data_IF_261777259536
#
_entry.id   IF_261777259536
#
_cell.length_a   1.000
_cell.length_b   1.000
_cell.length_c   1.000
_cell.angle_alpha   90.00
_cell.angle_beta   90.00
_cell.angle_gamma   90.00
#
_symmetry.space_group_name_H-M   'P 1'
#
loop_
_entity.id
_entity.type
_entity.pdbx_description
1 polymer ?
#
# COMPACT_ATOMS: atom_id res chain seq x y z
N UNK A 1 -11.38 14.49 -11.92
CA UNK A 1 -11.49 13.49 -11.27
C UNK A 1 -10.31 13.58 -10.06
N UNK A 2 -10.36 14.68 -9.30
CA UNK A 2 -8.85 14.74 -8.48
C UNK A 2 -8.56 13.52 -7.58
N UNK A 3 -7.00 13.23 -7.40
CA UNK A 3 -6.53 12.34 -6.29
C UNK A 3 -7.40 12.70 -5.28
N UNK A 4 -7.98 12.25 -4.20
CA UNK A 4 -8.27 12.85 -3.07
C UNK A 4 -6.94 13.57 -2.17
N UNK A 5 -7.17 14.57 -1.52
CA UNK A 5 -6.17 15.38 -0.74
C UNK A 5 -5.23 14.44 0.21
N UNK A 6 -3.91 14.88 -0.01
CA UNK A 6 -3.84 13.71 0.36
C UNK A 6 -2.45 13.35 0.81
N UNK A 7 -1.45 14.31 1.00
CA UNK A 7 0.23 13.98 1.24
C UNK A 7 -0.05 15.14 2.36
N UNK A 8 0.48 14.59 3.63
CA UNK A 8 1.04 15.76 4.91
C UNK A 8 1.16 17.15 4.27
N UNK A 9 1.41 17.32 5.02
CA UNK A 9 2.29 18.88 5.35
C UNK A 9 2.97 19.01 5.06
N UNK A 10 3.73 20.01 4.22
CA UNK A 10 4.86 20.64 4.14
C UNK A 10 5.77 20.51 4.82
N UNK A 11 7.11 19.58 4.98
CA UNK A 11 8.10 19.22 5.39
C UNK A 11 9.13 20.20 5.96
N UNK A 12 9.48 20.83 4.68
CA UNK A 12 10.31 22.23 5.02
C UNK A 12 9.69 22.78 5.64
N UNK A 13 8.59 23.16 6.52
CA UNK A 13 7.95 23.93 6.86
C UNK A 13 7.90 23.84 8.13
N UNK A 14 7.86 22.68 8.85
CA UNK A 14 7.78 21.42 9.84
C UNK A 14 9.13 21.58 10.41
N UNK A 15 9.68 21.48 9.82
CA UNK A 15 11.90 21.31 10.03
C UNK A 15 11.83 22.67 10.72
N UNK A 16 11.62 23.69 9.67
CA UNK A 16 11.60 24.95 10.54
C UNK A 16 10.67 26.13 11.30
N UNK A 17 9.84 25.49 11.80
CA UNK A 17 8.63 26.17 11.95
C UNK A 17 8.66 25.94 13.71
N UNK A 18 8.58 27.21 14.67
CA UNK A 18 8.47 26.86 16.04
C UNK A 18 7.50 26.06 16.40
N UNK A 19 7.70 24.91 17.63
CA UNK A 19 6.76 24.09 17.75
C UNK A 19 5.86 25.21 18.84
N UNK A 20 4.58 24.74 18.72
CA UNK A 20 3.42 25.11 19.22
C UNK A 20 2.95 24.15 20.23
N UNK A 21 2.28 24.48 21.46
CA UNK A 21 2.07 23.21 22.20
C UNK A 21 1.41 22.17 21.51
N UNK A 22 0.55 22.73 20.54
CA UNK A 22 -0.84 21.70 20.12
C UNK A 22 -0.64 20.86 19.19
N UNK A 23 0.66 21.28 18.63
CA UNK A 23 1.84 20.63 17.86
C UNK A 23 3.01 20.21 17.94
N UNK A 24 3.53 19.42 18.97
CA UNK A 24 4.23 19.03 19.73
C UNK A 24 4.47 17.66 19.32
N UNK A 25 3.77 16.68 19.21
CA UNK A 25 3.22 15.80 18.51
C UNK A 25 3.26 15.35 17.02
N UNK A 26 3.17 16.19 16.58
CA UNK A 26 2.74 15.89 15.16
C UNK A 26 4.44 15.29 14.32
N UNK A 27 4.03 14.10 13.59
CA UNK A 27 5.50 14.00 12.67
C UNK A 27 6.03 14.18 11.90
N UNK A 28 6.89 14.36 11.26
CA UNK A 28 7.59 15.03 10.06
C UNK A 28 6.57 15.47 8.93
N UNK A 29 6.12 14.71 8.61
CA UNK A 29 4.95 14.79 7.54
C UNK A 29 4.01 15.31 8.35
N UNK A 30 3.48 15.88 9.44
CA UNK A 30 2.41 16.62 10.14
C UNK A 30 1.10 16.27 10.43
N UNK A 31 1.23 14.81 9.91
CA UNK A 31 -0.08 13.64 10.74
C UNK A 31 -0.03 13.80 12.37
N UNK A 32 -0.72 14.05 12.54
CA UNK A 32 -1.05 14.13 14.45
C UNK A 32 -1.13 12.29 14.04
N UNK A 33 -0.47 11.96 15.54
CA UNK A 33 -1.25 10.01 15.71
C UNK A 33 -2.29 10.25 16.57
N UNK A 34 -2.86 11.18 17.23
CA UNK A 34 -4.23 11.17 17.95
C UNK A 34 -5.25 11.07 17.07
N UNK A 35 -5.53 11.51 15.53
CA UNK A 35 -6.37 11.54 14.43
C UNK A 35 -6.38 10.29 14.36
N UNK A 36 -5.38 9.04 14.49
CA UNK A 36 -5.28 7.56 13.92
C UNK A 36 -5.83 6.56 15.43
N UNK A 37 -6.18 6.92 16.25
CA UNK A 37 -7.05 6.40 17.71
C UNK A 37 -8.17 6.39 16.81
N UNK A 38 -9.14 4.74 16.94
CA UNK A 38 -10.17 4.35 16.93
C UNK A 38 -10.25 3.22 17.47
N UNK A 39 -11.50 2.82 17.34
CA UNK A 39 -11.72 0.94 17.95
C UNK A 39 -12.15 1.00 16.52
N UNK A 40 -11.88 -0.23 16.02
CA UNK A 40 -12.62 -0.80 14.49
C UNK A 40 -12.85 -1.94 14.91
N UNK A 41 -14.39 -2.45 14.55
CA UNK A 41 -14.75 -3.73 15.07
C UNK A 41 -13.88 -4.02 16.44
N UNK A 42 -13.92 -3.73 17.43
CA UNK A 42 -13.35 -4.02 18.44
C UNK A 42 -11.86 -4.17 18.63
N UNK A 43 -11.18 -3.65 17.64
CA UNK A 43 -9.27 -3.45 17.71
C UNK A 43 -9.23 -1.91 17.20
N UNK A 44 -8.15 -1.96 18.48
CA UNK A 44 -7.92 -0.28 18.39
C UNK A 44 -6.78 0.10 17.23
N UNK A 45 -6.65 0.92 16.39
CA UNK A 45 -6.04 1.38 15.63
C UNK A 45 -5.42 2.37 16.29
N UNK A 46 -3.71 2.72 15.39
CA UNK A 46 -2.36 3.41 15.65
C UNK A 46 -1.91 4.16 14.75
N UNK A 47 -1.29 4.62 14.27
CA UNK A 47 -0.32 5.35 13.71
C UNK A 47 1.56 4.50 14.54
N UNK A 48 2.44 4.24 14.12
CA UNK A 48 3.55 4.22 14.61
C UNK A 48 4.19 4.71 13.22
N UNK A 49 5.42 5.15 13.57
CA UNK A 49 6.88 6.32 13.12
C UNK A 49 7.88 5.57 13.14
N UNK A 50 8.44 5.31 11.69
CA UNK A 50 9.73 4.72 11.67
C UNK A 50 10.71 6.06 11.37
N UNK A 51 11.64 5.84 11.82
CA UNK A 51 13.27 6.52 11.67
C UNK A 51 14.47 5.98 11.76
N UNK A 52 14.91 6.81 10.37
CA UNK A 52 16.41 6.02 10.36
C UNK A 52 17.19 7.46 10.32
N UNK A 53 19.02 6.91 10.59
CA UNK A 53 20.12 8.12 11.16
C UNK A 53 20.00 8.89 10.30
N UNK A 54 19.41 9.11 9.13
CA UNK A 54 19.51 9.97 8.32
C UNK A 54 18.05 10.98 7.87
N UNK A 55 17.39 10.76 9.22
CA UNK A 55 15.93 11.73 8.78
C UNK A 55 14.85 11.27 8.07
N UNK A 56 15.07 10.11 7.31
CA UNK A 56 14.18 10.08 7.09
C UNK A 56 13.18 9.23 7.59
N UNK A 57 11.52 9.42 7.35
CA UNK A 57 10.71 9.22 8.06
C UNK A 57 9.13 8.05 7.52
N UNK A 58 9.02 7.08 8.10
CA UNK A 58 7.72 6.15 7.22
C UNK A 58 6.71 6.40 8.46
N UNK A 59 5.47 6.39 8.44
CA UNK A 59 4.46 6.54 9.16
C UNK A 59 3.43 5.40 8.66
N UNK A 60 2.62 4.37 9.29
CA UNK A 60 2.27 3.57 8.99
C UNK A 60 0.97 3.04 9.94
N UNK A 61 -0.17 3.18 10.01
CA UNK A 61 -1.17 2.36 10.80
C UNK A 61 -1.07 0.96 10.65
N UNK A 62 -1.84 0.74 11.66
CA UNK A 62 -2.19 -1.00 11.67
C UNK A 62 -3.97 -1.33 10.73
N UNK A 63 -4.51 -0.36 10.75
CA UNK A 63 -5.71 -0.73 9.91
C UNK A 63 -5.16 -0.68 8.39
N UNK A 64 -5.16 -2.19 8.09
CA UNK A 64 -5.06 -2.54 6.98
C UNK A 64 -3.02 -2.35 6.38
N UNK A 65 -2.26 -2.36 7.48
CA UNK A 65 -0.91 -2.29 7.78
C UNK A 65 -0.44 -1.21 6.42
N UNK A 66 -0.82 -0.08 6.48
CA UNK A 66 -1.28 1.05 5.48
C UNK A 66 0.55 1.47 5.82
N UNK A 67 1.09 2.11 5.13
CA UNK A 67 1.83 2.90 4.62
C UNK A 67 1.35 4.28 4.50
N UNK A 68 1.02 5.38 5.41
CA UNK A 68 0.28 6.77 5.14
C UNK A 68 1.39 7.57 4.62
N UNK A 69 2.80 7.88 5.23
CA UNK A 69 3.60 9.21 4.73
C UNK A 69 4.78 8.19 4.18
N UNK A 70 5.77 8.77 3.48
CA UNK A 70 7.25 8.14 3.51
C UNK A 70 7.85 9.72 3.08
N UNK A 71 8.96 9.86 4.19
CA UNK A 71 9.12 11.78 4.38
C UNK A 71 10.94 11.11 3.07
N UNK A 72 11.07 11.87 2.46
CA UNK A 72 12.86 11.69 1.72
C UNK A 72 13.03 12.73 1.74
N UNK A 73 14.65 13.00 1.92
CA UNK A 73 15.08 14.22 1.02
C UNK A 73 15.41 14.31 -0.16
N UNK A 74 15.24 15.24 -0.90
CA UNK A 74 15.52 16.06 -2.00
C UNK A 74 17.36 16.38 -2.07
N UNK A 75 17.82 16.50 -3.06
CA UNK A 75 19.19 16.66 -3.58
C UNK A 75 19.58 17.82 -2.37
N UNK A 76 18.83 18.92 -2.13
CA UNK A 76 18.87 20.27 -1.55
C UNK A 76 18.60 19.60 0.08
N UNK A 77 18.24 18.49 0.68
CA UNK A 77 18.28 18.23 1.99
C UNK A 77 16.71 18.57 2.56
N UNK A 78 15.45 19.25 1.36
CA UNK A 78 14.61 19.55 2.01
C UNK A 78 13.61 18.04 1.44
N UNK A 79 12.64 17.74 2.63
CA UNK A 79 11.78 16.62 3.05
C UNK A 79 10.35 16.76 2.42
N UNK A 80 9.93 16.00 1.14
CA UNK A 80 8.97 15.67 0.34
C UNK A 80 8.44 14.02 1.00
N UNK A 81 6.73 14.60 1.42
CA UNK A 81 6.20 12.94 1.38
C UNK A 81 5.95 12.57 -0.40
N UNK A 82 6.58 11.23 -0.31
CA UNK A 82 6.53 11.22 -1.93
C UNK A 82 5.22 9.86 -2.11
N UNK A 83 4.35 9.78 -1.15
CA UNK A 83 3.06 8.69 -1.09
C UNK A 83 2.00 9.32 -0.92
N UNK A 84 1.22 8.79 -1.89
CA UNK A 84 -0.87 9.66 -1.14
C UNK A 84 -1.30 8.59 0.01
N UNK A 85 -2.05 9.53 0.62
CA UNK A 85 -2.87 8.88 1.92
C UNK A 85 -3.34 10.17 2.40
N UNK A 86 -4.34 9.98 3.45
CA UNK A 86 -4.81 10.58 4.22
C UNK A 86 -3.99 11.09 5.79
N UNK A 87 -5.22 12.12 6.10
CA UNK A 87 -4.80 12.38 7.57
C UNK A 87 -5.21 12.09 8.69
N UNK A 88 -6.60 11.06 8.47
CA UNK A 88 -6.64 10.61 9.68
C UNK A 88 -7.46 8.93 9.11
N UNK A 89 -7.99 8.46 10.49
CA UNK A 89 -8.16 7.36 10.43
C UNK A 89 -9.35 6.82 9.52
N UNK A 90 -10.63 8.28 9.80
CA UNK A 90 -12.06 7.94 9.57
C UNK A 90 -11.98 8.11 7.81
N UNK A 91 -10.82 8.62 7.37
CA UNK A 91 -11.01 8.63 6.02
C UNK A 91 -10.41 7.21 5.41
N UNK A 92 -9.72 6.92 5.90
CA UNK A 92 -9.47 5.33 5.72
C UNK A 92 -10.35 4.07 5.70
N UNK A 93 -11.01 4.21 6.81
CA UNK A 93 -12.24 3.47 7.02
C UNK A 93 -13.20 4.01 6.37
N UNK A 94 -13.33 4.86 5.50
CA UNK A 94 -14.69 5.81 4.89
C UNK A 94 -14.55 5.04 3.35
N UNK A 95 -15.26 3.94 3.01
CA UNK A 95 -15.14 3.04 2.18
C UNK A 95 -16.36 3.58 0.96
N UNK A 96 -17.21 4.46 1.13
CA UNK A 96 -17.97 4.78 0.47
C UNK A 96 -17.39 5.99 0.04
N UNK A 97 -17.34 7.27 0.68
CA UNK A 97 -16.93 8.45 -0.11
C UNK A 97 -15.35 8.63 -0.08
N UNK A 98 -14.25 7.88 0.60
CA UNK A 98 -13.17 7.67 0.50
C UNK A 98 -12.21 6.26 0.31
N UNK A 99 -13.18 5.39 -0.62
CA UNK A 99 -12.48 4.32 -0.96
C UNK A 99 -11.37 3.62 -1.56
N UNK A 100 -10.43 3.50 -0.98
CA UNK A 100 -8.88 3.54 -1.70
C UNK A 100 -8.19 2.62 -0.75
N UNK A 101 -7.56 2.03 -1.74
CA UNK A 101 -6.48 1.14 -0.92
C UNK A 101 -4.72 1.18 -0.80
N UNK A 102 -5.12 2.66 -0.55
CA UNK A 102 -3.50 3.69 -0.28
C UNK A 102 -3.08 3.33 0.44
N UNK A 103 -1.51 3.00 0.22
CA UNK A 103 -0.20 2.23 1.31
C UNK A 103 -0.60 0.55 1.76
N UNK A 104 -1.87 0.01 1.62
CA UNK A 104 -2.22 -1.28 2.16
C UNK A 104 -1.88 -2.34 1.79
N UNK A 105 -1.34 -2.87 2.89
CA UNK A 105 -0.77 -4.61 2.73
C UNK A 105 -1.96 -5.21 2.18
N UNK A 106 -2.15 -5.58 0.79
CA UNK A 106 -3.09 -6.58 -0.12
C UNK A 106 -2.90 -8.07 0.10
N UNK A 107 -3.93 -8.29 0.70
CA UNK A 107 -4.64 -10.27 0.87
C UNK A 107 -5.62 -10.82 1.23
N UNK A 108 -5.97 -12.32 0.97
CA UNK A 108 -4.58 -13.02 1.07
C UNK A 108 -4.43 -12.77 -0.60
N UNK A 109 -5.06 -12.77 -1.60
CA UNK A 109 -4.67 -12.48 -3.20
C UNK A 109 -4.82 -11.20 -3.56
N UNK A 110 -3.24 -10.30 -4.08
CA UNK A 110 -3.80 -9.01 -5.31
C UNK A 110 -3.79 -9.46 -5.99
N UNK A 111 -4.36 -8.28 -6.51
CA UNK A 111 -5.08 -8.20 -8.17
C UNK A 111 -6.10 -9.34 -7.90
N UNK A 112 -6.66 -9.44 -9.52
CA UNK A 112 -7.95 -10.51 -9.91
C UNK A 112 -7.47 -12.08 -9.44
N UNK A 113 -8.32 -13.16 -9.32
CA UNK A 113 -8.73 -13.95 -9.62
C UNK A 113 -9.79 -14.14 -10.69
N UNK A 114 -9.24 -15.10 -11.63
CA UNK A 114 -10.49 -15.00 -12.68
C UNK A 114 -11.60 -16.08 -12.18
N UNK A 115 -12.95 -15.12 -12.11
CA UNK A 115 -14.04 -15.40 -11.99
C UNK A 115 -14.07 -15.85 -10.63
N UNK A 116 -13.23 -15.69 -9.76
CA UNK A 116 -13.38 -15.53 -8.20
C UNK A 116 -12.75 -17.20 -8.14
N UNK A 117 -12.23 -17.79 -8.89
CA UNK A 117 -12.45 -19.32 -8.83
C UNK A 117 -10.80 -19.89 -8.73
N UNK A 118 -10.49 -20.73 -7.39
CA UNK A 118 -9.35 -21.20 -7.17
C UNK A 118 -9.72 -22.93 -7.53
N UNK A 119 -8.61 -23.71 -7.41
CA UNK A 119 -8.78 -25.02 -7.58
C UNK A 119 -7.73 -25.59 -6.59
N UNK A 120 -8.03 -26.17 -5.48
CA UNK A 120 -6.89 -26.58 -4.36
C UNK A 120 -7.90 -28.06 -3.89
N UNK A 121 -6.12 -29.03 -4.02
CA UNK A 121 -6.52 -30.58 -3.76
C UNK A 121 -7.76 -31.06 -4.85
N UNK A 122 -7.90 -30.69 -5.56
CA UNK A 122 -8.85 -31.17 -7.07
C UNK A 122 -10.41 -30.26 -6.74
N UNK A 123 -10.18 -29.49 -5.78
CA UNK A 123 -12.08 -28.79 -5.41
C UNK A 123 -11.76 -27.41 -6.03
N UNK A 124 -12.64 -27.16 -6.77
CA UNK A 124 -12.96 -25.83 -7.02
C UNK A 124 -13.74 -24.95 -5.99
N UNK A 125 -13.08 -23.97 -5.72
CA UNK A 125 -13.69 -23.33 -4.87
C UNK A 125 -14.58 -21.71 -5.34
N UNK A 126 -15.15 -21.71 -5.11
CA UNK A 126 -15.60 -20.23 -5.88
C UNK A 126 -15.01 -19.01 -4.45
N UNK A 127 -15.35 -17.78 -5.18
CA UNK A 127 -14.35 -16.68 -4.45
C UNK A 127 -15.26 -15.56 -4.94
N UNK A 128 -15.97 -14.43 -3.97
CA UNK A 128 -16.46 -13.39 -4.04
C UNK A 128 -16.20 -12.94 -5.29
N UNK A 129 -17.09 -12.11 -6.12
CA UNK A 129 -17.25 -11.80 -7.46
C UNK A 129 -16.93 -10.27 -6.72
N UNK A 130 -16.25 -9.44 -6.60
CA UNK A 130 -16.46 -8.51 -5.77
C UNK A 130 -15.96 -7.13 -7.01
N UNK A 131 -15.22 -7.33 -7.90
CA UNK A 131 -14.88 -6.57 -8.81
C UNK A 131 -14.86 -7.61 -10.44
N UNK A 132 -15.80 -6.52 -11.81
CA UNK A 132 -15.89 -6.91 -12.45
C UNK A 132 -16.25 -8.57 -12.93
N UNK A 133 -16.82 -9.31 -11.84
CA UNK A 133 -17.17 -10.83 -11.97
C UNK A 133 -15.84 -11.95 -11.79
N UNK A 134 -14.79 -11.31 -10.72
CA UNK A 134 -13.66 -11.61 -10.09
C UNK A 134 -13.17 -11.07 -8.86
N UNK A 135 -12.46 -12.39 -8.06
CA UNK A 135 -12.13 -11.76 -7.11
C UNK A 135 -10.98 -10.65 -7.66
N UNK A 136 -11.22 -9.27 -6.62
CA UNK A 136 -10.48 -8.45 -6.42
C UNK A 136 -9.49 -8.16 -5.20
N UNK A 137 -8.07 -8.41 -5.17
CA UNK A 137 -7.78 -7.55 -3.22
C UNK A 137 -8.01 -8.43 -2.24
N UNK A 138 -8.45 -9.79 -2.75
CA UNK A 138 -9.16 -10.92 -1.17
C UNK A 138 -10.40 -10.67 -1.10
N UNK A 139 -11.16 -9.90 -1.92
CA UNK A 139 -12.59 -9.84 -1.69
C UNK A 139 -12.86 -8.79 -1.12
N UNK A 140 -14.25 -8.11 -0.66
CA UNK A 140 -15.17 -7.61 -0.33
C UNK A 140 -14.52 -6.92 1.33
N UNK A 141 -14.16 -7.86 1.96
CA UNK A 141 -13.58 -7.58 3.12
C UNK A 141 -11.88 -8.08 3.55
N UNK A 142 -10.39 -7.82 2.12
CA UNK A 142 -9.77 -8.27 2.51
C UNK A 142 -8.47 -7.51 3.02
N UNK A 143 -7.78 -8.04 3.38
CA UNK A 143 -7.05 -7.61 4.96
C UNK A 143 -6.43 -6.08 4.31
N UNK A 144 -6.92 -5.43 3.55
CA UNK A 144 -6.64 -3.64 3.73
C UNK A 144 -7.36 -2.90 4.54
N UNK A 145 -8.63 -4.07 5.06
CA UNK A 145 -9.78 -3.64 6.02
C UNK A 145 -9.94 -3.81 7.37
N UNK A 146 -8.64 -4.67 7.56
CA UNK A 146 -8.40 -5.38 8.82
C UNK A 146 -7.48 -4.49 9.87
N UNK A 147 -7.90 -4.71 11.11
CA UNK A 147 -6.61 -4.40 11.96
C UNK A 147 -6.06 -5.26 12.32
N UNK A 148 -4.52 -5.11 12.04
CA UNK A 148 -3.71 -5.49 12.74
C UNK A 148 -3.02 -5.54 13.62
N UNK A 149 -2.56 -6.65 14.58
CA UNK A 149 -1.29 -6.27 15.42
C UNK A 149 -0.20 -5.81 15.23
N UNK A 150 0.17 -4.92 15.62
CA UNK A 150 1.32 -3.54 15.28
C UNK A 150 2.48 -4.06 16.23
N UNK A 151 3.84 -4.57 16.39
CA UNK A 151 4.38 -4.32 17.11
C UNK A 151 5.69 -3.55 15.99
N UNK A 152 6.21 -2.45 17.18
CA UNK A 152 7.17 -1.45 16.97
C UNK A 152 8.43 -2.33 17.47
N UNK A 153 9.35 -2.79 16.96
CA UNK A 153 10.50 -3.48 17.43
C UNK A 153 11.74 -2.44 18.23
N UNK A 154 12.21 -1.40 17.20
CA UNK A 154 12.95 -0.48 17.36
C UNK A 154 12.29 0.41 16.52
N UNK A 155 13.30 2.02 16.65
CA UNK A 155 13.15 2.87 15.56
C UNK A 155 12.81 2.92 14.18
N UNK A 156 13.17 1.76 13.87
CA UNK A 156 13.43 1.51 12.12
C UNK A 156 12.20 -0.08 11.96
N UNK A 157 12.44 -0.74 12.49
CA UNK A 157 11.07 -2.24 12.45
C UNK A 157 9.96 -1.99 12.82
N UNK A 158 8.88 -2.41 12.08
CA UNK A 158 7.59 -2.18 12.56
C UNK A 158 7.12 -3.86 12.15
N UNK A 159 6.38 -4.48 12.67
CA UNK A 159 6.05 -5.99 12.96
C UNK A 159 4.19 -5.75 12.87
N UNK A 160 3.31 -6.18 11.58
CA UNK A 160 2.32 -6.01 11.53
C UNK A 160 1.57 -7.50 11.34
N UNK A 161 0.50 -8.14 11.89
CA UNK A 161 0.19 -9.67 12.03
C UNK A 161 -1.10 -9.50 12.09
N UNK A 162 -2.27 -10.12 11.22
CA UNK A 162 -2.91 -10.35 10.83
C UNK A 162 -3.45 -11.67 11.02
N UNK A 163 -4.73 -12.22 11.55
CA UNK A 163 -5.25 -13.30 11.60
C UNK A 163 -6.70 -13.31 10.48
N UNK A 164 -6.40 -14.35 9.53
CA UNK A 164 -7.64 -14.46 8.85
C UNK A 164 -7.81 -15.97 8.98
N UNK A 165 -9.06 -16.05 9.64
CA UNK A 165 -9.79 -17.92 9.63
C UNK A 165 -10.14 -18.32 8.50
N UNK A 166 -9.98 -19.72 8.82
CA UNK A 166 -11.01 -20.41 7.84
C UNK A 166 -11.99 -20.05 7.04
N UNK A 167 -12.04 -20.32 5.57
CA UNK A 167 -13.64 -19.49 5.16
C UNK A 167 -13.51 -18.28 5.01
N UNK A 168 -12.35 -17.32 5.52
CA UNK A 168 -12.70 -15.51 5.31
C UNK A 168 -12.52 -15.42 4.03
N UNK A 169 -13.20 -14.47 3.19
CA UNK A 169 -13.45 -14.32 1.81
C UNK A 169 -13.79 -15.83 1.28
N UNK A 170 -14.29 -16.91 1.79
CA UNK A 170 -14.27 -18.04 1.17
C UNK A 170 -12.97 -18.90 1.14
N UNK A 171 -11.74 -18.04 1.19
CA UNK A 171 -10.40 -18.79 0.99
C UNK A 171 -10.35 -20.30 2.80
N UNK A 172 -9.93 -21.30 1.73
CA UNK A 172 -9.70 -22.37 2.97
C UNK A 172 -8.04 -22.08 3.58
N UNK A 173 -8.17 -22.52 4.61
CA UNK A 173 -7.56 -22.28 5.59
C UNK A 173 -7.47 -21.41 6.71
N UNK A 174 -6.84 -21.31 8.40
CA UNK A 174 -6.88 -20.29 8.90
C UNK A 174 -5.19 -19.44 8.58
N UNK A 175 -5.11 -18.44 8.15
CA UNK A 175 -3.71 -18.32 8.24
C UNK A 175 -3.49 -16.67 8.68
N UNK A 176 -2.05 -16.96 9.85
CA UNK A 176 -1.41 -16.22 10.25
C UNK A 176 -0.29 -15.86 9.15
N UNK A 177 -0.83 -13.81 8.84
CA UNK A 177 0.08 -13.28 8.02
C UNK A 177 1.02 -12.08 8.56
N UNK A 178 2.32 -12.20 8.56
CA UNK A 178 2.85 -10.90 9.23
C UNK A 178 3.75 -10.18 7.64
N UNK A 179 3.38 -9.07 8.45
CA UNK A 179 4.36 -8.08 7.22
C UNK A 179 5.38 -7.08 8.17
N UNK A 180 6.37 -7.17 7.66
CA UNK A 180 7.65 -6.48 8.49
C UNK A 180 8.42 -5.37 7.68
N UNK A 181 8.11 -4.28 7.86
CA UNK A 181 8.53 -3.04 7.40
C UNK A 181 10.45 -2.74 8.52
N UNK A 182 10.75 -2.62 7.76
CA UNK A 182 12.11 -1.83 7.93
C UNK A 182 12.25 -0.70 7.34
N UNK A 183 13.21 0.20 7.85
CA UNK A 183 13.43 1.41 7.30
C UNK A 183 14.69 1.53 7.24
N UNK A 184 15.80 1.29 6.19
CA UNK A 184 17.02 1.00 6.61
C UNK A 184 17.81 2.41 6.53
N UNK A 185 19.25 2.63 6.80
CA UNK A 185 19.84 3.36 7.09
C UNK A 185 20.13 4.09 6.02
N UNK A 186 20.36 3.31 4.56
CA UNK A 186 20.57 4.20 3.07
C UNK A 186 19.17 4.63 2.40
N UNK A 187 18.16 4.87 3.18
CA UNK A 187 17.12 5.09 2.59
C UNK A 187 16.40 4.18 2.21
N UNK A 188 16.03 3.01 2.21
CA UNK A 188 15.22 2.24 1.39
C UNK A 188 13.97 1.59 2.46
N UNK A 189 13.41 1.30 1.77
CA UNK A 189 12.13 0.21 2.80
C UNK A 189 12.20 -1.28 2.90
N UNK A 190 12.25 -1.87 3.29
CA UNK A 190 12.00 -3.19 2.94
C UNK A 190 10.85 -3.85 3.49
N UNK A 191 10.33 -4.97 2.69
CA UNK A 191 9.14 -5.08 2.76
C UNK A 191 8.87 -6.53 3.09
N UNK A 192 8.90 -7.25 4.34
CA UNK A 192 9.13 -8.97 3.81
C UNK A 192 7.36 -9.37 5.09
N UNK A 193 7.09 -10.27 3.54
CA UNK A 193 5.47 -11.06 3.53
C UNK A 193 6.17 -12.22 4.58
N UNK A 194 5.45 -12.89 5.34
CA UNK A 194 5.64 -14.29 5.86
C UNK A 194 4.09 -14.60 6.34
N UNK A 195 3.67 -16.03 5.90
CA UNK A 195 2.10 -16.48 6.08
C UNK A 195 2.23 -17.94 6.78
N UNK A 196 1.55 -18.24 7.48
CA UNK A 196 1.46 -19.81 8.23
C UNK A 196 -0.17 -19.48 7.94
N UNK A 197 -0.12 -21.52 7.30
CA UNK A 197 -1.58 -21.93 7.29
C UNK A 197 -2.11 -23.72 7.59
N UNK A 198 -2.89 -23.06 8.31
CA UNK A 198 -3.56 -24.72 8.69
C UNK A 198 -3.84 -25.76 7.65
N UNK A 199 -4.33 -24.76 6.30
CA UNK A 199 -5.02 -25.59 5.28
C UNK A 199 -3.91 -25.42 3.99
N UNK A 200 -3.91 -26.14 2.77
CA UNK A 200 -3.73 -25.29 1.60
C UNK A 200 -4.63 -24.23 1.02
N UNK A 201 -4.04 -23.18 0.60
CA UNK A 201 -4.43 -22.38 0.40
C UNK A 201 -3.36 -21.78 -1.17
N UNK A 202 -4.06 -20.48 -1.11
CA UNK A 202 -3.29 -19.24 -2.04
C UNK A 202 -3.01 -18.31 -1.34
N UNK A 203 -1.78 -17.74 -1.31
CA UNK A 203 -1.35 -16.11 -0.65
C UNK A 203 -0.60 -15.57 -1.96
N UNK A 204 -0.68 -14.20 -2.22
CA UNK A 204 -0.13 -13.50 -2.91
C UNK A 204 -0.56 -11.84 -2.32
N UNK A 205 0.96 -11.45 -1.65
CA UNK A 205 0.60 -10.37 -0.91
C UNK A 205 1.57 -8.86 -1.61
N UNK A 206 1.29 -8.14 -1.51
CA UNK A 206 1.95 -6.90 -1.88
C UNK A 206 1.71 -5.50 -1.31
N UNK A 207 2.28 -4.35 -1.23
CA UNK A 207 1.81 -2.79 -0.86
C UNK A 207 1.34 -2.53 -1.73
N UNK A 208 0.21 -1.41 -1.62
CA UNK A 208 -0.31 -0.71 -2.65
C UNK A 208 -0.71 0.72 -2.62
N UNK A 209 0.84 0.80 -2.24
CA UNK A 209 0.88 2.80 -2.13
C UNK A 209 0.96 3.32 -3.57
N UNK A 210 0.64 4.70 -3.66
CA UNK A 210 1.06 5.09 -5.16
C UNK A 210 1.91 6.34 -5.01
N UNK A 211 2.80 6.14 -5.50
CA UNK A 211 4.12 7.24 -5.44
C UNK A 211 3.98 8.09 -5.67
N UNK A 212 4.20 9.67 -6.07
CA UNK A 212 4.55 10.37 -6.42
C UNK A 212 5.52 11.25 -5.92
N UNK A 213 7.21 10.74 -7.06
CA UNK A 213 8.06 11.38 -6.76
C UNK A 213 8.82 13.13 -6.53
N UNK A 214 7.78 13.95 -6.96
CA UNK A 214 7.72 15.35 -7.33
C UNK A 214 7.23 15.94 -5.42
N UNK A 215 6.77 14.93 -4.70
CA UNK A 215 6.43 15.19 -3.46
C UNK A 215 5.95 16.15 -3.63
N UNK A 216 4.73 16.87 -4.44
CA UNK A 216 3.70 17.85 -4.04
C UNK A 216 2.79 17.60 -4.73
N UNK A 217 0.89 17.24 -4.11
CA UNK A 217 0.08 16.57 -4.83
C UNK A 217 -0.65 17.54 -5.82
N UNK A 218 -0.40 18.37 -6.61
CA UNK A 218 -0.70 19.75 -6.80
C UNK A 218 0.37 19.25 -8.46
N UNK A 219 1.02 18.50 -8.46
CA UNK A 219 1.74 18.04 -9.66
C UNK A 219 1.78 16.60 -10.20
N UNK A 220 1.16 16.54 -11.27
CA UNK A 220 0.74 15.09 -11.28
C UNK A 220 2.11 14.20 -11.71
N UNK A 221 2.30 13.22 -11.28
CA UNK A 221 3.38 11.77 -11.60
C UNK A 221 3.88 11.59 -13.17
N UNK A 222 2.86 12.04 -14.22
CA UNK A 222 3.39 11.88 -15.35
C UNK A 222 4.79 12.14 -15.70
N UNK A 223 5.37 12.98 -15.37
CA UNK A 223 6.34 13.55 -15.83
C UNK A 223 7.71 12.59 -14.98
N UNK A 224 7.48 11.32 -14.21
CA UNK A 224 8.30 10.59 -13.61
C UNK A 224 8.62 9.50 -14.77
N UNK A 225 10.17 9.76 -14.66
CA UNK A 225 10.60 8.34 -15.30
C UNK A 225 10.82 6.75 -14.96
N UNK A 226 10.25 6.13 -15.59
CA UNK A 226 10.20 4.50 -15.31
C UNK A 226 10.93 3.94 -16.15
N UNK A 227 12.01 2.52 -15.75
CA UNK A 227 12.36 1.54 -15.94
C UNK A 227 12.05 0.45 -15.11
N UNK A 228 11.63 -0.98 -16.20
CA UNK A 228 11.49 -2.29 -15.86
C UNK A 228 12.26 -2.80 -16.84
N UNK A 229 13.19 -3.73 -16.11
CA UNK A 229 14.41 -4.59 -16.48
C UNK A 229 13.19 -5.76 -16.77
N UNK A 230 12.33 -6.35 -18.00
CA UNK A 230 11.11 -6.83 -18.78
C UNK A 230 11.30 -6.64 -19.94
N UNK A 231 11.33 -8.06 -20.97
CA UNK A 231 11.08 -8.16 -22.00
C UNK A 231 10.25 -8.78 -22.60
N UNK A 232 8.72 -8.64 -21.70
CA UNK A 232 7.77 -9.32 -21.96
C UNK A 232 6.71 -8.70 -20.47
N UNK A 233 5.35 -8.25 -21.28
CA UNK A 233 4.55 -8.54 -20.02
C UNK A 233 3.07 -9.19 -19.99
N UNK A 234 1.83 -9.53 -18.86
CA UNK A 234 0.94 -9.61 -18.96
C UNK A 234 -0.28 -8.85 -19.72
N UNK A 235 -0.96 -9.21 -20.56
CA UNK A 235 -1.83 -8.16 -20.96
C UNK A 235 -2.96 -8.61 -20.26
N UNK A 236 -4.13 -7.44 -19.80
CA UNK A 236 -4.98 -7.27 -19.01
C UNK A 236 -6.14 -7.50 -20.00
N UNK A 237 -7.70 -8.04 -20.17
CA UNK A 237 -9.14 -7.33 -20.88
C UNK A 237 -9.44 -6.70 -20.28
N UNK A 238 -10.84 -6.39 -21.08
CA UNK A 238 -11.58 -5.32 -20.33
C UNK A 238 -11.87 -5.35 -18.90
N UNK A 239 -11.86 -6.38 -18.24
CA UNK A 239 -12.12 -6.66 -17.12
C UNK A 239 -10.98 -6.37 -15.89
N UNK A 240 -9.89 -5.91 -16.87
CA UNK A 240 -8.62 -5.88 -16.34
C UNK A 240 -8.11 -7.06 -15.52
N UNK A 241 -8.41 -8.12 -15.80
CA UNK A 241 -8.05 -9.66 -16.06
C UNK A 241 -7.53 -9.89 -16.83
N UNK A 242 -5.66 -10.71 -16.38
CA UNK A 242 -4.95 -10.74 -17.21
C UNK A 242 -5.29 -12.09 -17.72
N UNK A 243 -4.78 -11.84 -19.16
CA UNK A 243 -5.74 -13.04 -20.13
C UNK A 243 -4.25 -14.52 -20.24
N UNK A 244 -3.90 -14.78 -19.38
CA UNK A 244 -2.55 -15.80 -19.52
C UNK A 244 -1.60 -15.48 -20.85
N UNK A 245 -1.64 -14.97 -21.40
CA UNK A 245 -0.86 -14.35 -22.57
C UNK A 245 0.62 -13.51 -21.86
N UNK A 246 1.82 -13.85 -22.78
CA UNK A 246 3.03 -13.12 -21.95
C UNK A 246 3.09 -12.56 -24.00
N UNK A 247 3.44 -11.42 -23.71
CA UNK A 247 3.41 -10.92 -25.07
C UNK A 247 4.84 -9.99 -25.30
N UNK A 248 5.30 -9.31 -26.05
CA UNK A 248 7.02 -8.91 -25.76
C UNK A 248 6.66 -7.25 -25.77
N UNK A 249 7.12 -6.61 -25.07
CA UNK A 249 7.18 -5.19 -25.01
C UNK A 249 7.26 -4.51 -25.98
N UNK A 250 8.37 -4.70 -26.93
CA UNK A 250 8.87 -4.31 -28.33
C UNK A 250 7.94 -3.63 -28.90
N UNK A 251 8.14 -1.95 -29.25
CA UNK A 251 7.16 -1.84 -30.61
C UNK A 251 6.03 -0.80 -29.39
N UNK A 252 6.00 -1.26 -28.65
CA UNK A 252 4.57 -1.10 -27.48
C UNK A 252 4.51 -0.50 -26.53
N UNK A 253 3.58 0.57 -25.88
CA UNK A 253 3.30 1.76 -24.52
C UNK A 253 4.18 0.60 -23.58
N UNK A 254 4.64 -0.19 -23.34
CA UNK A 254 4.85 -1.03 -22.13
C UNK A 254 6.22 -1.80 -22.02
N UNK A 255 6.87 -0.91 -23.20
CA UNK A 255 8.57 -0.83 -23.01
C UNK A 255 8.83 -0.01 -22.26
N UNK A 256 9.70 -0.04 -21.11
CA UNK A 256 10.39 0.52 -20.29
C UNK A 256 11.80 -0.12 -19.73
N UNK A 257 12.42 -0.74 -20.82
CA UNK A 257 13.45 -1.29 -21.07
C UNK A 257 14.65 -0.60 -20.97
N UNK A 258 14.36 1.17 -21.03
CA UNK A 258 15.08 1.86 -21.30
C UNK A 258 14.20 3.20 -19.92
N UNK A 259 15.04 4.24 -18.98
CA UNK A 259 14.59 5.06 -18.45
C UNK A 259 13.35 5.92 -19.35
N UNK A 260 12.07 5.80 -19.17
CA UNK A 260 11.02 6.37 -19.80
C UNK A 260 9.90 7.46 -19.08
N UNK A 261 10.23 8.58 -19.50
CA UNK A 261 8.66 9.19 -18.71
C UNK A 261 7.47 8.60 -19.16
N UNK A 262 6.48 8.95 -17.94
CA UNK A 262 5.33 8.01 -17.81
C UNK A 262 4.46 8.82 -19.07
N UNK A 263 4.55 10.33 -19.15
CA UNK A 263 4.26 11.44 -20.27
C UNK A 263 3.88 10.43 -21.89
N UNK A 264 5.18 9.61 -22.01
CA UNK A 264 5.07 9.23 -23.48
C UNK A 264 3.70 8.84 -23.90
N UNK A 265 3.33 8.23 -23.68
CA UNK A 265 1.90 7.18 -23.93
C UNK A 265 1.01 7.33 -23.09
N UNK A 266 0.76 8.00 -21.85
CA UNK A 266 -0.11 7.99 -20.90
C UNK A 266 -1.80 7.97 -21.53
N UNK A 267 -1.61 8.25 -22.27
CA UNK A 267 -3.36 8.13 -23.40
C UNK A 267 -3.35 7.30 -24.23
N UNK A 268 -2.58 6.46 -24.57
CA UNK A 268 -2.39 5.36 -25.08
C UNK A 268 -3.46 3.73 -24.68
#
# INVERSE_FOLDING_TARGET
>A
DGWPHIMGASPSAVAAAPVVEGMKNLTLSGLDPAHFESNIEGRQTHLYTMRNSKGMEVCITNFGARIVSIMVPDRKGVMHDVVLGYDNIAQYADRINFGSDFGAAIGRYANRINKGQITVDGKTIQLPQNNYGHCLHGGPTGWQYKVYDGRQLNDSTLQMTVFSPDGDNNFPGAVTATVTYTLTHDNAIDIRYEATTTKKTVINMTNHSYFNLNGDPSHDGEDQMLYINADRYTPADTTYMTTGEELSVAGTPMDFRRFTSLSRDINN
#
